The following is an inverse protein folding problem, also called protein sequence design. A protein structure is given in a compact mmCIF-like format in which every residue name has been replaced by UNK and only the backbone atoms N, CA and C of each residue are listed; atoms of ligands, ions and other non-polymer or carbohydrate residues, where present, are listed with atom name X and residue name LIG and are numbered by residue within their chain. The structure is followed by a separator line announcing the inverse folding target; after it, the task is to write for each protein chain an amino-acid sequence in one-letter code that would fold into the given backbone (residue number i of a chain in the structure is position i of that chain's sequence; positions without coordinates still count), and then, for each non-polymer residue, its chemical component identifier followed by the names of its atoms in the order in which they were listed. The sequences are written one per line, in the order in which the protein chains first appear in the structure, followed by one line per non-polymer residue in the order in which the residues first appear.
data_IF_893074661398
#
_entry.id   IF_893074661398
#
_cell.length_a   1.000
_cell.length_b   1.000
_cell.length_c   1.000
_cell.angle_alpha   90.00
_cell.angle_beta   90.00
_cell.angle_gamma   90.00
#
_symmetry.space_group_name_H-M   'P 1'
#
loop_
_entity.id
_entity.type
_entity.pdbx_description
1 polymer ?
#
# COMPACT_ATOMS: atom_id res chain seq x y z
N UNK A 1 -6.59 21.44 7.65
CA UNK A 1 -7.75 20.87 6.78
C UNK A 1 -7.47 19.26 6.90
N UNK A 2 -8.58 19.26 7.29
CA UNK A 2 -9.14 17.50 8.10
C UNK A 2 -9.06 16.30 6.87
N UNK A 3 -7.46 15.93 6.95
CA UNK A 3 -7.41 14.54 5.52
C UNK A 3 -8.32 13.51 6.03
N UNK A 4 -8.69 13.30 7.54
CA UNK A 4 -8.74 12.24 8.18
C UNK A 4 -10.85 12.20 7.70
N UNK A 5 -11.04 12.67 7.36
CA UNK A 5 -12.92 13.25 7.66
C UNK A 5 -13.78 11.68 7.66
N UNK A 6 -14.09 11.68 8.79
CA UNK A 6 -14.64 10.31 8.90
C UNK A 6 -14.09 8.96 9.13
N UNK A 7 -12.16 8.86 9.55
CA UNK A 7 -11.95 7.84 10.27
C UNK A 7 -12.03 7.81 11.85
N UNK A 8 -12.92 7.50 12.19
CA UNK A 8 -12.76 7.14 13.88
C UNK A 8 -12.22 6.03 14.10
N UNK A 9 -11.46 4.56 13.54
CA UNK A 9 -10.85 3.61 13.81
C UNK A 9 -9.81 2.93 13.55
N UNK A 10 -8.86 2.69 13.96
CA UNK A 10 -7.91 1.57 13.63
C UNK A 10 -8.56 0.58 12.36
N UNK A 11 -9.70 0.26 12.06
CA UNK A 11 -10.31 -0.92 11.86
C UNK A 11 -10.82 -0.10 10.23
N UNK A 12 -11.21 1.01 10.62
CA UNK A 12 -11.64 1.48 8.70
C UNK A 12 -10.47 2.10 8.39
N UNK A 13 -9.23 2.81 8.67
CA UNK A 13 -8.02 2.62 8.10
C UNK A 13 -7.69 1.25 7.11
N UNK A 14 -7.47 0.43 8.11
CA UNK A 14 -7.01 -0.93 7.85
C UNK A 14 -7.92 -1.22 6.47
N UNK A 15 -9.23 -0.96 6.68
CA UNK A 15 -9.83 -1.12 4.82
C UNK A 15 -9.41 -0.19 4.19
N UNK A 16 -9.93 0.60 3.96
CA UNK A 16 -9.28 1.68 3.27
C UNK A 16 -7.91 1.43 2.77
N UNK A 17 -6.90 0.95 3.41
CA UNK A 17 -5.48 0.73 3.04
C UNK A 17 -5.84 0.21 1.68
N UNK A 18 -6.57 -1.32 2.51
CA UNK A 18 -6.50 -2.58 1.52
C UNK A 18 -7.35 -2.20 0.57
N UNK A 19 -8.47 -1.75 0.54
CA UNK A 19 -9.02 -0.68 -0.97
C UNK A 19 -8.29 -0.51 -2.05
N UNK A 20 -7.49 0.52 -1.53
CA UNK A 20 -6.48 1.30 -1.99
C UNK A 20 -5.40 0.23 -2.78
N UNK A 21 -4.85 -0.61 -2.32
CA UNK A 21 -4.08 -1.47 -3.21
C UNK A 21 -4.80 -2.63 -3.83
N UNK A 22 -5.74 -2.38 -4.00
CA UNK A 22 -6.15 -3.28 -5.24
C UNK A 22 -6.17 -2.22 -6.54
N UNK A 23 -5.98 -1.13 -6.33
CA UNK A 23 -5.67 0.14 -7.19
C UNK A 23 -4.55 -0.04 -7.99
N UNK A 24 -4.14 -0.69 -9.30
CA UNK A 24 -3.45 -1.14 -10.09
C UNK A 24 -1.69 -0.26 -9.95
N UNK A 25 -1.76 1.19 -10.08
CA UNK A 25 -0.84 1.64 -10.16
C UNK A 25 -0.28 1.46 -8.82
N UNK A 26 -1.03 1.36 -7.05
CA UNK A 26 -0.77 1.03 -6.04
C UNK A 26 -0.30 -0.63 -5.80
N UNK A 27 -0.62 -1.80 -6.29
CA UNK A 27 -0.35 -2.66 -6.77
C UNK A 27 1.08 -3.36 -7.22
N UNK A 28 1.41 -2.30 -8.37
CA UNK A 28 2.32 -2.52 -8.80
C UNK A 28 3.57 -1.86 -8.20
N UNK A 29 3.62 -0.58 -7.19
CA UNK A 29 4.34 0.39 -6.31
C UNK A 29 4.38 -1.05 -5.40
N UNK A 30 3.50 -1.57 -4.33
CA UNK A 30 3.57 -2.35 -3.73
C UNK A 30 4.32 -3.26 -3.67
N UNK A 31 4.15 -3.89 -4.94
CA UNK A 31 5.23 -5.23 -5.50
C UNK A 31 6.41 -4.94 -5.45
N UNK A 32 6.67 -3.61 -6.18
CA UNK A 32 7.89 -3.55 -6.45
C UNK A 32 8.94 -3.12 -5.17
N UNK A 33 8.03 -2.95 -3.95
CA UNK A 33 8.69 -2.65 -2.71
C UNK A 33 8.44 -3.89 -1.96
N UNK A 34 7.73 -4.96 -2.03
CA UNK A 34 7.56 -6.27 -1.80
C UNK A 34 8.97 -7.16 -2.23
N UNK A 35 8.79 -7.50 -3.36
CA UNK A 35 10.06 -7.86 -4.14
C UNK A 35 11.22 -7.26 -3.85
N UNK A 36 11.70 -6.09 -3.71
CA UNK A 36 12.71 -5.36 -3.21
C UNK A 36 13.10 -5.67 -1.89
N UNK A 37 12.23 -5.68 -0.92
CA UNK A 37 12.53 -6.22 0.75
C UNK A 37 12.47 -7.84 0.76
N UNK A 38 12.08 -8.70 -0.09
CA UNK A 38 12.18 -9.97 0.27
C UNK A 38 12.48 -10.96 -0.91
N UNK A 39 13.57 -10.99 -1.32
CA UNK A 39 14.28 -11.60 -2.18
C UNK A 39 13.78 -13.31 -1.86
N UNK A 40 13.46 -14.43 -2.90
CA UNK A 40 13.10 -15.24 -2.82
C UNK A 40 14.65 -16.21 -3.61
N UNK A 41 15.18 -17.22 -2.98
CA UNK A 41 16.21 -17.95 -3.52
C UNK A 41 16.07 -19.11 -3.56
N UNK A 42 16.16 -20.21 -4.39
CA UNK A 42 15.45 -21.43 -4.34
C UNK A 42 16.86 -22.39 -3.31
N UNK A 43 17.68 -21.89 -2.80
CA UNK A 43 19.08 -22.59 -2.30
C UNK A 43 18.98 -21.94 -0.76
N UNK A 44 18.37 -20.87 -0.57
CA UNK A 44 18.46 -20.09 0.67
C UNK A 44 17.46 -19.78 1.26
N UNK A 45 17.45 -20.14 2.38
CA UNK A 45 15.92 -18.90 3.01
C UNK A 45 16.01 -17.27 2.78
N UNK A 46 14.91 -16.54 3.19
CA UNK A 46 14.95 -15.25 2.41
C UNK A 46 15.32 -14.42 3.60
N UNK A 47 15.46 -14.91 4.44
CA UNK A 47 15.89 -13.90 5.91
C UNK A 47 17.72 -15.40 6.73
N UNK A 48 18.53 -14.55 7.40
CA UNK A 48 19.40 -15.32 8.18
C UNK A 48 19.54 -14.40 9.26
N UNK A 49 19.89 -14.51 10.67
CA UNK A 49 20.09 -14.52 11.45
C UNK A 49 21.77 -14.00 11.47
N UNK A 50 22.13 -13.27 12.04
CA UNK A 50 23.49 -12.66 12.14
C UNK A 50 23.57 -12.73 13.77
N UNK A 51 24.90 -13.29 14.74
CA UNK A 51 25.01 -13.17 15.68
C UNK A 51 26.44 -12.78 15.37
N UNK A 52 27.28 -12.03 14.56
CA UNK A 52 28.81 -12.13 14.73
C UNK A 52 29.40 -10.94 15.63
N UNK A 53 28.70 -10.34 15.50
CA UNK A 53 28.52 -8.92 17.15
C UNK A 53 28.59 -9.31 18.17
N UNK A 54 27.48 -10.38 18.73
CA UNK A 54 27.37 -11.11 20.25
C UNK A 54 28.76 -11.53 20.34
N UNK A 55 29.52 -10.63 21.26
CA UNK A 55 30.59 -11.18 21.96
C UNK A 55 30.55 -12.35 23.40
N UNK A 56 29.53 -12.22 23.59
CA UNK A 56 29.45 -12.52 25.01
C UNK A 56 28.94 -13.92 25.30
N UNK A 57 28.65 -14.57 24.12
CA UNK A 57 27.98 -15.81 24.25
C UNK A 57 28.87 -16.95 23.63
N UNK A 58 28.81 -18.25 24.40
CA UNK A 58 29.47 -19.26 23.74
C UNK A 58 29.07 -20.09 22.15
N UNK A 59 29.91 -19.98 21.16
CA UNK A 59 29.72 -20.76 19.96
C UNK A 59 28.71 -21.68 20.11
N UNK A 60 28.60 -22.26 21.17
CA UNK A 60 27.54 -23.58 21.36
C UNK A 60 26.38 -22.91 21.46
N UNK A 61 25.98 -21.77 22.05
CA UNK A 61 24.80 -21.10 22.22
C UNK A 61 24.65 -19.99 20.63
N UNK A 62 25.04 -19.64 20.32
CA UNK A 62 25.10 -18.99 19.02
C UNK A 62 24.45 -20.08 18.09
N UNK A 63 24.84 -21.09 17.65
CA UNK A 63 24.12 -22.31 17.36
C UNK A 63 22.72 -22.48 17.53
N UNK A 64 22.58 -22.97 18.88
CA UNK A 64 21.28 -23.08 19.38
C UNK A 64 20.77 -21.90 18.96
N UNK A 65 21.29 -20.71 19.18
CA UNK A 65 19.39 -19.90 18.56
C UNK A 65 19.66 -19.71 17.15
N UNK A 66 20.54 -19.97 16.19
CA UNK A 66 20.31 -20.19 14.50
C UNK A 66 19.32 -21.22 14.76
N UNK A 67 19.28 -22.45 15.25
CA UNK A 67 18.55 -23.62 15.35
C UNK A 67 17.24 -23.48 15.54
N UNK A 68 16.74 -22.25 16.30
CA UNK A 68 15.59 -22.57 17.10
C UNK A 68 15.33 -20.51 16.25
N UNK A 69 15.83 -19.92 15.54
CA UNK A 69 15.16 -19.35 14.57
C UNK A 69 15.02 -19.92 13.62
N UNK A 70 15.52 -20.83 12.63
CA UNK A 70 14.92 -21.79 11.59
C UNK A 70 13.76 -21.98 12.02
N UNK A 71 13.25 -22.67 13.66
CA UNK A 71 12.58 -23.48 13.43
C UNK A 71 11.23 -22.26 13.38
N UNK A 72 11.42 -21.19 14.54
CA UNK A 72 10.47 -19.90 14.03
C UNK A 72 10.29 -19.30 12.43
N UNK A 73 10.68 -19.65 12.03
CA UNK A 73 10.77 -19.28 10.20
C UNK A 73 9.96 -20.38 9.53
N UNK A 74 10.16 -21.74 10.06
CA UNK A 74 9.41 -22.94 9.86
C UNK A 74 7.97 -22.47 10.33
N UNK A 75 8.00 -22.22 11.57
CA UNK A 75 6.46 -22.14 12.50
C UNK A 75 5.97 -20.98 11.72
N UNK A 76 6.60 -19.77 11.31
CA UNK A 76 5.80 -18.79 10.05
C UNK A 76 5.54 -18.66 8.84
N UNK A 77 5.91 -20.47 8.29
CA UNK A 77 6.24 -20.96 7.08
C UNK A 77 6.62 -19.57 6.20
N UNK A 78 7.47 -18.99 6.91
CA UNK A 78 7.99 -17.68 6.22
C UNK A 78 8.85 -17.88 4.51
N UNK A 79 9.06 -19.33 4.63
CA UNK A 79 9.91 -19.43 2.83
C UNK A 79 8.70 -19.06 2.11
N UNK A 80 7.55 -19.91 2.06
CA UNK A 80 6.41 -20.29 1.26
C UNK A 80 5.91 -18.75 1.39
N UNK A 81 5.52 -18.01 2.31
CA UNK A 81 4.79 -17.00 2.44
C UNK A 81 5.25 -15.52 3.05
N UNK A 82 6.83 -15.76 3.03
CA UNK A 82 7.44 -14.29 3.25
C UNK A 82 7.13 -12.85 2.46
N UNK A 83 6.63 -13.39 1.14
CA UNK A 83 5.83 -11.76 0.52
C UNK A 83 4.33 -11.70 0.82
N UNK A 84 3.67 -12.27 1.24
CA UNK A 84 2.19 -12.07 1.55
C UNK A 84 2.45 -11.55 3.05
N UNK A 85 3.37 -12.45 3.54
CA UNK A 85 3.69 -11.60 5.31
C UNK A 85 3.52 -10.62 5.16
N UNK A 86 5.21 -9.48 4.02
CA UNK A 86 5.47 -8.65 4.25
C UNK A 86 4.36 -7.91 3.73
N UNK A 87 3.96 -7.76 2.55
CA UNK A 87 2.83 -7.31 1.89
C UNK A 87 1.81 -6.78 2.70
N UNK A 88 1.29 -7.68 3.45
CA UNK A 88 -0.16 -8.06 4.80
C UNK A 88 0.79 -6.38 5.53
N UNK A 89 1.77 -6.50 6.38
CA UNK A 89 2.94 -5.85 7.12
C UNK A 89 2.68 -4.26 6.30
N UNK A 90 3.18 -4.11 5.27
CA UNK A 90 3.34 -3.07 4.35
C UNK A 90 1.83 -2.17 4.53
N UNK A 91 1.05 -2.92 3.74
CA UNK A 91 -0.66 -2.58 3.31
C UNK A 91 -1.27 -2.16 4.58
N UNK A 92 -1.18 -2.83 6.06
CA UNK A 92 -2.00 -2.80 6.87
C UNK A 92 -1.15 -2.37 8.00
N UNK A 93 -0.02 -1.98 7.85
CA UNK A 93 0.54 -0.70 8.99
C UNK A 93 0.91 -1.67 9.47
N UNK A 94 0.10 -2.92 10.65
CA UNK A 94 0.69 -3.43 11.21
C UNK A 94 0.27 -5.12 11.31
N UNK A 95 1.10 -6.11 11.83
CA UNK A 95 0.78 -6.99 11.74
C UNK A 95 0.24 -8.01 13.57
N UNK A 96 -0.51 -9.15 13.53
CA UNK A 96 -0.51 -9.26 15.14
C UNK A 96 -0.65 -11.00 14.42
N UNK A 97 0.02 -11.91 15.52
CA UNK A 97 0.12 -13.36 15.22
C UNK A 97 0.19 -13.66 17.02
N UNK A 98 -0.81 -14.72 17.18
CA UNK A 98 -1.02 -15.36 18.45
C UNK A 98 -0.11 -16.61 18.67
N UNK A 99 0.73 -16.53 19.44
CA UNK A 99 1.63 -17.59 20.03
C UNK A 99 1.15 -18.24 20.73
N UNK A 100 0.74 -19.76 19.83
CA UNK A 100 0.10 -20.80 21.32
C UNK A 100 1.52 -21.45 21.39
N UNK A 101 1.36 -21.46 22.88
CA UNK A 101 2.00 -22.39 23.92
C UNK A 101 0.87 -23.54 24.42
N UNK A 102 1.53 -24.82 24.52
CA UNK A 102 1.44 -25.71 25.69
C UNK A 102 1.83 -25.30 26.92
N UNK A 103 -0.15 -25.08 27.52
CA UNK A 103 0.21 -25.31 29.30
C UNK A 103 1.07 -25.96 29.85
N UNK A 104 0.90 -27.00 29.29
CA UNK A 104 1.36 -28.45 30.33
C UNK A 104 3.05 -28.38 29.90
N UNK A 105 3.19 -28.12 28.83
CA UNK A 105 5.00 -28.15 28.47
C UNK A 105 4.89 -26.74 27.79
N UNK A 106 5.52 -25.86 28.87
CA UNK A 106 6.02 -24.70 28.10
C UNK A 106 7.76 -24.50 27.71
N UNK A 107 8.28 -25.74 28.27
CA UNK A 107 9.28 -26.22 27.73
C UNK A 107 9.74 -26.51 26.52
N UNK A 108 8.56 -27.15 25.70
CA UNK A 108 8.85 -27.20 24.27
C UNK A 108 8.78 -25.65 23.00
N UNK A 109 8.26 -24.71 23.42
CA UNK A 109 8.48 -23.60 23.06
C UNK A 109 6.84 -22.86 22.67
N UNK A 110 7.30 -22.32 21.47
CA UNK A 110 6.13 -21.92 21.11
C UNK A 110 5.74 -23.63 19.57
N UNK A 111 4.39 -23.54 19.78
CA UNK A 111 3.78 -24.87 18.82
C UNK A 111 3.06 -24.40 17.71
N UNK A 112 2.62 -23.06 17.54
CA UNK A 112 2.64 -22.38 16.35
C UNK A 112 2.01 -21.16 16.40
N UNK A 113 1.88 -20.51 15.00
CA UNK A 113 1.91 -19.02 14.98
C UNK A 113 0.55 -18.79 14.35
N UNK A 114 -0.38 -17.90 14.84
CA UNK A 114 -1.86 -17.87 13.78
C UNK A 114 -2.13 -16.47 13.57
N UNK A 115 -1.83 -16.49 12.11
CA UNK A 115 -2.38 -14.62 12.11
C UNK A 115 -3.68 -14.36 12.55
N UNK A 116 -3.48 -13.47 13.25
CA UNK A 116 -5.05 -12.34 13.67
C UNK A 116 -5.46 -11.17 12.49
N UNK A 117 -6.56 -10.90 12.16
CA UNK A 117 -7.07 -9.51 11.16
C UNK A 117 -6.70 -8.16 12.26
N UNK A 118 -6.18 -7.56 11.59
CA UNK A 118 -5.74 -6.24 12.40
C UNK A 118 -7.41 -6.08 12.46
N UNK A 119 -8.15 -6.02 11.88
CA UNK A 119 -9.77 -5.37 12.30
C UNK A 119 -10.21 -6.39 13.55
N UNK A 120 -9.55 -7.11 13.50
CA UNK A 120 -10.60 -8.06 14.55
C UNK A 120 -10.01 -8.25 15.89
N UNK A 121 -8.87 -7.49 16.28
CA UNK A 121 -8.54 -7.07 17.38
C UNK A 121 -7.47 -6.25 17.65
N UNK A 122 -7.37 -5.60 18.84
CA UNK A 122 -8.01 -4.28 19.66
C UNK A 122 -6.53 -4.48 20.46
N UNK A 123 -6.12 -3.37 21.29
CA UNK A 123 -5.01 -3.32 22.09
C UNK A 123 -5.72 -1.92 22.87
N UNK A 124 -6.07 -2.65 24.37
CA UNK A 124 -6.17 -1.84 25.27
C UNK A 124 -5.32 -1.40 26.58
N UNK A 125 -5.16 -0.30 26.71
CA UNK A 125 -4.19 0.13 28.51
C UNK A 125 -5.21 0.48 29.03
N UNK A 126 -5.38 0.05 30.03
CA UNK A 126 -6.16 0.69 31.03
C UNK A 126 -5.21 1.15 32.25
N UNK A 127 -5.77 2.56 32.76
CA UNK A 127 -4.37 3.27 33.16
C UNK A 127 -5.65 3.55 34.67
N UNK A 128 -5.34 2.48 35.87
CA UNK A 128 -6.14 2.92 37.49
C UNK A 128 -5.30 4.28 37.79
N UNK A 129 -6.01 5.85 37.72
CA UNK A 129 -5.53 6.41 38.67
C UNK A 129 -6.03 6.82 40.03
N UNK A 130 -5.08 7.11 41.03
CA UNK A 130 -5.64 7.11 42.21
C UNK A 130 -5.18 8.46 42.27
N UNK A 131 -6.46 9.44 42.62
CA UNK A 131 -6.09 11.05 43.14
C UNK A 131 -5.58 10.85 44.92
N UNK A 132 -4.87 11.49 44.97
CA UNK A 132 -4.33 11.79 46.30
C UNK A 132 -4.80 12.55 47.23
N UNK A 133 -5.46 12.74 48.22
CA UNK A 133 -6.54 13.03 49.05
C UNK A 133 -5.95 14.65 49.48
N UNK A 134 -4.86 14.71 49.51
CA UNK A 134 -3.80 16.02 49.74
C UNK A 134 -3.49 16.76 49.29
N UNK A 135 -3.12 16.04 47.64
CA UNK A 135 -2.22 17.05 46.69
C UNK A 135 -2.88 17.17 45.72
N UNK A 136 -4.35 16.65 45.17
CA UNK A 136 -5.03 16.50 44.69
C UNK A 136 -4.77 15.81 43.32
N UNK A 137 -3.00 16.26 43.39
CA UNK A 137 -2.60 14.89 42.13
C UNK A 137 -2.79 13.60 41.47
N UNK A 138 -3.45 13.16 40.72
CA UNK A 138 -3.95 11.95 40.05
C UNK A 138 -2.49 11.38 39.45
N UNK A 139 -2.11 10.21 40.65
CA UNK A 139 -0.96 9.07 40.59
C UNK A 139 -1.32 7.97 39.70
N UNK A 140 -0.83 7.55 38.85
CA UNK A 140 -1.32 6.56 38.26
C UNK A 140 -0.53 5.03 39.12
N UNK A 141 -1.72 4.32 39.38
CA UNK A 141 -1.26 3.51 40.19
C UNK A 141 -0.85 2.10 39.63
N UNK A 142 -1.60 1.61 38.19
CA UNK A 142 -1.51 0.28 37.62
C UNK A 142 -1.78 1.03 36.26
N UNK A 143 -0.74 0.47 35.39
CA UNK A 143 -1.35 -0.25 33.92
C UNK A 143 -1.54 -1.11 33.48
N UNK A 144 -2.53 -1.34 32.96
CA UNK A 144 -2.90 -3.02 32.78
C UNK A 144 -3.02 -3.07 31.08
N UNK A 145 -2.18 -3.60 30.30
CA UNK A 145 -2.05 -3.59 28.95
C UNK A 145 -2.45 -5.18 27.96
N UNK A 146 -3.50 -5.19 27.07
CA UNK A 146 -3.73 -6.58 27.38
C UNK A 146 -4.73 -6.26 25.75
N UNK A 147 -4.99 -7.23 24.67
CA UNK A 147 -5.72 -7.05 23.40
C UNK A 147 -7.04 -7.51 23.75
N UNK A 148 -7.82 -7.42 23.15
CA UNK A 148 -9.32 -8.14 23.03
C UNK A 148 -9.80 -8.72 21.37
N UNK A 149 -10.44 -9.80 21.65
CA UNK A 149 -10.58 -10.00 20.12
C UNK A 149 -11.87 -10.42 20.03
N UNK A 150 -12.35 -9.98 18.49
CA UNK A 150 -13.92 -10.42 18.32
C UNK A 150 -13.89 -10.56 16.93
N UNK A 151 -14.50 -11.95 16.82
CA UNK A 151 -14.64 -13.00 15.77
C UNK A 151 -15.57 -12.01 14.50
N UNK A 152 -16.35 -11.29 14.37
CA UNK A 152 -17.01 -10.58 14.00
C UNK A 152 -16.75 -9.23 13.38
N UNK A 153 -15.76 -8.93 14.35
CA UNK A 153 -15.08 -7.49 14.29
C UNK A 153 -15.64 -6.52 15.00
N UNK A 154 -15.08 -5.11 14.70
CA UNK A 154 -15.43 -4.20 15.97
C UNK A 154 -16.65 -2.87 15.51
N UNK A 155 -17.80 -2.98 15.64
CA UNK A 155 -18.77 -1.54 15.17
C UNK A 155 -18.06 -0.25 14.92
N UNK A 156 -18.15 0.94 13.51
CA UNK A 156 -17.29 1.86 13.95
C UNK A 156 -17.66 2.50 14.95
N UNK A 157 -18.56 2.39 16.05
CA UNK A 157 -18.49 3.21 17.28
C UNK A 157 -17.71 2.20 18.37
N UNK A 158 -17.29 1.54 17.92
CA UNK A 158 -16.09 0.66 18.96
C UNK A 158 -16.73 -0.22 19.76
N UNK A 159 -18.19 -0.75 19.76
CA UNK A 159 -19.27 -1.61 20.78
C UNK A 159 -18.58 -2.61 20.22
N UNK A 160 -18.90 -3.63 20.97
CA UNK A 160 -18.44 -5.01 20.63
C UNK A 160 -20.11 -5.49 20.38
N UNK A 161 -19.83 -5.93 19.32
CA UNK A 161 -21.03 -6.73 18.27
C UNK A 161 -21.30 -8.31 18.75
N UNK A 162 -20.69 -8.99 19.60
CA UNK A 162 -20.23 -10.68 20.48
C UNK A 162 -19.61 -10.82 21.05
N UNK A 163 -19.02 -12.07 21.12
CA UNK A 163 -18.47 -12.37 22.40
C UNK A 163 -17.12 -12.04 22.25
N UNK A 164 -16.43 -11.30 22.97
CA UNK A 164 -14.90 -10.39 22.86
C UNK A 164 -13.89 -11.49 23.87
N UNK A 165 -12.93 -11.79 23.71
CA UNK A 165 -11.94 -12.78 24.15
C UNK A 165 -10.51 -11.76 24.62
N UNK A 166 -10.91 -12.03 25.81
CA UNK A 166 -9.52 -10.72 26.24
C UNK A 166 -8.21 -11.66 26.21
N UNK A 167 -7.23 -11.42 25.29
CA UNK A 167 -5.86 -11.85 25.15
C UNK A 167 -4.76 -11.19 26.03
N UNK A 168 -3.88 -12.11 26.73
CA UNK A 168 -2.69 -11.48 27.34
C UNK A 168 -1.78 -10.77 26.69
N UNK A 169 -1.27 -9.74 26.82
CA UNK A 169 0.01 -9.06 25.95
C UNK A 169 1.05 -9.64 25.43
N UNK A 170 1.55 -10.67 26.55
CA UNK A 170 2.72 -11.49 26.31
C UNK A 170 2.43 -12.80 25.38
N UNK A 171 1.49 -13.14 24.76
CA UNK A 171 0.82 -13.99 24.07
C UNK A 171 0.87 -13.50 22.49
N UNK A 172 0.33 -11.70 22.40
CA UNK A 172 0.49 -11.73 20.74
C UNK A 172 1.67 -11.30 20.44
N UNK A 173 2.21 -11.59 19.26
CA UNK A 173 3.14 -10.18 18.73
C UNK A 173 2.37 -9.67 17.76
N UNK A 174 2.41 -8.07 18.59
CA UNK A 174 2.23 -7.11 17.51
C UNK A 174 3.58 -6.32 17.01
N UNK A 175 3.65 -6.34 15.50
CA UNK A 175 4.34 -4.86 14.65
C UNK A 175 3.57 -4.02 14.53
N UNK A 176 4.25 -2.92 14.51
CA UNK A 176 3.49 -1.71 13.61
C UNK A 176 4.38 -1.07 12.75
N UNK A 177 4.06 -0.37 11.88
CA UNK A 177 4.61 0.66 10.75
C UNK A 177 5.52 1.45 11.94
N UNK A 178 5.44 1.64 12.88
CA UNK A 178 5.80 2.95 13.74
C UNK A 178 5.98 4.47 13.37
N UNK A 179 4.56 4.40 12.50
CA UNK A 179 4.53 5.66 11.78
C UNK A 179 3.07 5.87 13.16
N UNK A 180 2.95 6.94 13.59
CA UNK A 180 1.92 7.57 14.32
C UNK A 180 1.25 8.62 13.55
N UNK A 181 -0.12 8.93 13.90
CA UNK A 181 -0.78 10.21 13.52
C UNK A 181 -0.19 11.21 13.84
N UNK A 182 -0.93 12.66 13.32
CA UNK A 182 -0.40 13.77 13.79
C UNK A 182 -0.42 14.07 15.08
N UNK A 183 -1.68 13.48 15.77
CA UNK A 183 -2.02 13.37 17.19
C UNK A 183 -1.72 12.25 17.96
N UNK A 184 -0.70 11.50 17.39
CA UNK A 184 0.11 10.35 17.96
C UNK A 184 -1.24 9.61 18.65
N UNK A 185 -1.87 9.47 18.33
CA UNK A 185 -2.87 8.63 18.78
C UNK A 185 -3.56 6.85 18.51
N UNK A 186 -3.17 7.24 16.89
CA UNK A 186 -3.33 5.93 16.42
C UNK A 186 -2.03 5.16 15.01
N UNK A 187 -1.77 4.27 15.04
CA UNK A 187 -0.77 4.06 14.09
C UNK A 187 -1.14 4.13 12.80
N UNK A 188 -0.54 4.15 12.24
CA UNK A 188 -0.70 4.74 10.48
C UNK A 188 0.14 3.61 9.52
N UNK A 189 -0.54 3.41 8.82
CA UNK A 189 0.32 2.42 7.45
C UNK A 189 1.29 3.21 6.68
N UNK A 190 1.84 2.71 5.76
CA UNK A 190 2.65 3.65 4.63
C UNK A 190 2.17 4.39 3.72
N UNK A 191 0.86 3.20 3.61
CA UNK A 191 -0.44 3.71 2.38
C UNK A 191 -0.92 5.18 2.89
N UNK A 192 -0.88 5.40 3.94
CA UNK A 192 -1.55 6.72 4.64
C UNK A 192 -1.05 8.00 3.26
N UNK A 193 -0.03 8.28 3.53
CA UNK A 193 0.29 9.58 2.58
C UNK A 193 -0.40 9.20 0.98
N UNK A 194 -0.50 8.03 0.30
CA UNK A 194 -0.97 8.13 -1.12
C UNK A 194 -2.35 8.34 -0.93
N UNK A 195 -3.40 7.86 0.29
CA UNK A 195 -4.77 7.79 0.01
C UNK A 195 -5.18 9.26 -0.58
N UNK A 196 -4.68 10.40 -0.51
CA UNK A 196 -5.28 11.20 -0.83
C UNK A 196 -5.06 11.40 -2.51
N UNK A 197 -4.17 11.17 -3.05
CA UNK A 197 -3.47 11.08 -4.12
C UNK A 197 -4.13 10.14 -4.74
N UNK A 198 -4.53 8.45 -4.22
CA UNK A 198 -4.83 7.54 -5.10
C UNK A 198 -6.25 8.29 -5.65
N UNK A 199 -7.13 8.83 -4.44
CA UNK A 199 -8.22 9.27 -4.44
C UNK A 199 -8.99 9.70 -5.65
N UNK A 200 -7.50 10.91 -5.81
CA UNK A 200 -7.68 12.41 -7.01
C UNK A 200 -7.19 11.75 -8.07
N UNK A 201 -6.27 10.59 -8.17
CA UNK A 201 -6.32 9.91 -9.25
C UNK A 201 -7.50 9.14 -9.89
N UNK A 202 -7.83 8.49 -9.32
CA UNK A 202 -9.31 7.81 -9.47
C UNK A 202 -9.75 8.76 -10.18
N UNK A 203 -10.77 9.54 -9.60
CA UNK A 203 -11.41 11.02 -9.50
C UNK A 203 -11.23 11.60 -11.19
N UNK A 204 -9.91 11.65 -11.52
CA UNK A 204 -9.51 11.95 -12.94
C UNK A 204 -9.60 11.15 -13.59
N UNK A 205 -9.64 10.23 -13.60
CA UNK A 205 -9.39 9.22 -14.59
C UNK A 205 -10.98 8.67 -15.11
N UNK A 206 -12.03 8.38 -13.95
CA UNK A 206 -13.41 8.63 -14.01
C UNK A 206 -14.10 9.71 -15.08
N UNK A 207 -13.07 11.16 -14.46
CA UNK A 207 -14.01 12.23 -15.23
C UNK A 207 -13.44 12.28 -16.71
N UNK A 208 -12.22 11.55 -16.70
CA UNK A 208 -11.35 11.45 -18.42
C UNK A 208 -12.63 11.08 -19.34
N UNK A 209 -12.70 9.46 -18.55
CA UNK A 209 -13.06 8.73 -19.42
C UNK A 209 -14.78 9.37 -19.35
N UNK A 210 -15.54 9.85 -18.93
CA UNK A 210 -17.04 10.34 -19.01
C UNK A 210 -16.66 11.15 -19.85
N UNK A 211 -16.19 12.40 -19.81
CA UNK A 211 -15.98 13.19 -20.52
C UNK A 211 -15.14 13.08 -21.98
N UNK A 212 -14.19 12.13 -22.18
CA UNK A 212 -13.89 11.55 -23.76
C UNK A 212 -15.56 10.91 -24.62
N UNK A 213 -16.18 9.89 -23.12
CA UNK A 213 -17.57 9.41 -23.99
C UNK A 213 -18.26 10.23 -24.41
N UNK A 214 -18.76 11.33 -23.20
CA UNK A 214 -19.30 12.98 -23.58
C UNK A 214 -19.12 13.56 -24.67
N UNK A 215 -18.12 13.50 -24.92
CA UNK A 215 -17.35 14.81 -25.67
C UNK A 215 -17.04 14.72 -27.10
N UNK A 216 -16.15 13.36 -27.13
CA UNK A 216 -15.70 12.80 -28.32
C UNK A 216 -16.71 12.86 -29.26
N UNK A 217 -18.02 11.94 -29.59
CA UNK A 217 -18.79 12.23 -31.09
C UNK A 217 -18.89 13.35 -30.91
N UNK A 218 -19.26 14.07 -32.22
CA UNK A 218 -19.34 15.25 -33.03
C UNK A 218 -21.00 15.10 -32.52
N UNK A 219 -21.56 16.09 -31.92
CA UNK A 219 -23.53 16.41 -31.59
C UNK A 219 -24.08 17.29 -32.93
N UNK A 220 -24.91 16.39 -33.04
CA UNK A 220 -25.49 17.20 -34.35
C UNK A 220 -26.96 17.54 -33.92
N UNK A 221 -27.13 18.89 -34.21
CA UNK A 221 -28.24 19.73 -33.69
C UNK A 221 -29.25 19.60 -35.17
N UNK A 222 -30.56 18.85 -35.05
CA UNK A 222 -31.50 19.21 -35.79
C UNK A 222 -32.73 19.90 -35.90
N UNK A 223 -32.39 21.07 -36.52
CA UNK A 223 -33.50 21.99 -36.74
C UNK A 223 -34.59 21.56 -37.48
N UNK A 224 -35.55 21.53 -36.81
CA UNK A 224 -37.14 20.81 -37.94
C UNK A 224 -37.20 22.16 -37.93
N UNK A 225 -38.09 22.06 -38.92
CA UNK A 225 -38.98 23.26 -39.92
C UNK A 225 -40.49 22.31 -39.00
N UNK A 226 -41.38 23.52 -38.34
CA UNK A 226 -42.40 22.81 -37.84
C UNK A 226 -43.51 23.68 -38.55
N UNK A 227 -42.71 24.54 -39.44
CA UNK A 227 -44.03 25.92 -39.97
C UNK A 227 -44.91 26.16 -38.91
N UNK A 228 -46.17 26.38 -39.57
CA UNK A 228 -47.54 26.95 -38.86
C UNK A 228 -47.97 26.34 -37.78
N UNK A 229 -47.67 25.39 -37.26
CA UNK A 229 -48.32 24.35 -36.72
C UNK A 229 -48.15 25.10 -35.61
N UNK A 230 -49.71 24.94 -34.51
CA UNK A 230 -49.63 25.34 -33.19
C UNK A 230 -48.37 25.13 -31.91
N UNK A 231 -48.42 26.05 -31.29
CA UNK A 231 -47.17 25.16 -30.39
C UNK A 231 -47.00 23.92 -29.55
N UNK A 232 -48.57 23.38 -29.15
CA UNK A 232 -49.11 22.56 -28.50
C UNK A 232 -48.67 21.37 -29.15
N UNK A 233 -49.30 21.29 -30.57
CA UNK A 233 -48.65 20.10 -31.84
C UNK A 233 -47.50 20.21 -32.22
N UNK A 234 -46.33 21.76 -32.13
CA UNK A 234 -45.21 21.30 -32.95
C UNK A 234 -44.52 20.71 -31.77
N UNK A 235 -44.59 20.95 -30.44
CA UNK A 235 -44.03 20.37 -29.36
C UNK A 235 -43.90 18.99 -28.99
N UNK A 236 -45.52 18.21 -29.44
CA UNK A 236 -45.87 16.96 -29.78
C UNK A 236 -45.16 16.55 -30.86
N UNK A 237 -44.97 17.15 -31.86
CA UNK A 237 -44.17 16.35 -33.05
C UNK A 237 -42.93 16.01 -32.88
N UNK A 238 -42.42 17.30 -31.92
CA UNK A 238 -40.82 17.11 -31.83
C UNK A 238 -40.62 15.89 -30.93
N UNK A 239 -41.32 15.80 -29.95
CA UNK A 239 -41.47 14.72 -29.12
C UNK A 239 -41.55 13.65 -29.78
N UNK A 240 -42.52 13.02 -30.63
CA UNK A 240 -42.61 12.21 -31.37
C UNK A 240 -41.33 11.70 -32.33
N UNK A 241 -40.79 12.66 -32.56
CA UNK A 241 -39.38 12.58 -33.38
C UNK A 241 -38.18 12.09 -32.73
N UNK A 242 -38.42 12.89 -31.37
CA UNK A 242 -36.98 12.74 -30.73
C UNK A 242 -37.41 11.18 -30.16
N UNK A 243 -38.34 10.62 -29.49
CA UNK A 243 -38.35 9.53 -29.26
C UNK A 243 -38.37 8.05 -29.98
N UNK A 244 -38.68 8.48 -31.31
CA UNK A 244 -38.24 7.54 -32.45
C UNK A 244 -36.76 7.15 -32.34
N UNK A 245 -35.86 8.62 -32.21
CA UNK A 245 -34.45 8.65 -32.30
C UNK A 245 -33.51 8.60 -31.31
N UNK A 246 -34.22 8.58 -30.21
CA UNK A 246 -33.56 8.77 -28.81
C UNK A 246 -32.94 7.47 -28.43
N UNK A 247 -31.68 7.48 -28.18
CA UNK A 247 -30.83 5.97 -27.30
C UNK A 247 -29.78 6.75 -26.18
N UNK A 248 -29.62 5.42 -25.37
CA UNK A 248 -29.11 5.91 -24.61
C UNK A 248 -27.88 4.99 -23.54
N UNK A 249 -26.48 5.59 -23.88
CA UNK A 249 -25.44 4.84 -23.34
C UNK A 249 -25.43 4.80 -21.78
N UNK A 250 -25.04 3.94 -21.63
CA UNK A 250 -25.34 3.91 -19.26
C UNK A 250 -23.65 3.30 -19.50
N UNK A 251 -22.76 4.19 -19.14
CA UNK A 251 -21.79 3.79 -18.39
C UNK A 251 -21.70 3.51 -17.15
N UNK A 252 -21.57 2.12 -16.68
CA UNK A 252 -21.65 1.59 -15.44
C UNK A 252 -19.57 1.84 -14.78
N UNK A 253 -19.76 2.75 -13.64
CA UNK A 253 -18.28 3.37 -13.40
C UNK A 253 -17.61 1.70 -12.39
N UNK A 254 -18.20 1.00 -11.68
CA UNK A 254 -18.08 -0.18 -10.92
C UNK A 254 -17.30 -1.04 -12.13
N UNK A 255 -17.45 -1.24 -13.11
CA UNK A 255 -17.04 -2.45 -13.93
C UNK A 255 -16.52 -1.65 -15.00
N UNK A 256 -16.55 -0.43 -15.51
CA UNK A 256 -16.01 0.06 -16.22
C UNK A 256 -16.78 -1.07 -17.67
N UNK A 257 -17.61 -1.53 -18.09
CA UNK A 257 -18.51 -1.48 -19.00
C UNK A 257 -19.52 -0.50 -19.70
N UNK A 258 -19.44 -0.61 -20.68
CA UNK A 258 -20.47 0.34 -21.71
C UNK A 258 -21.83 -0.16 -22.11
N UNK A 259 -22.60 -0.48 -21.55
CA UNK A 259 -23.93 -1.01 -21.95
C UNK A 259 -24.72 -0.38 -22.66
N UNK A 260 -24.68 -0.79 -23.84
CA UNK A 260 -25.58 -0.19 -24.96
C UNK A 260 -27.11 -0.85 -25.44
N UNK A 261 -28.18 -0.12 -24.88
CA UNK A 261 -29.45 -0.49 -24.88
C UNK A 261 -29.86 -0.30 -26.44
N UNK A 262 -28.93 -0.13 -27.49
CA UNK A 262 -29.20 0.56 -28.52
C UNK A 262 -30.25 -0.88 -29.70
N UNK A 263 -30.57 -0.41 -30.65
CA UNK A 263 -31.80 -0.89 -31.60
C UNK A 263 -30.30 -0.39 -32.84
N UNK A 264 -30.07 0.65 -32.44
CA UNK A 264 -29.63 1.42 -33.79
C UNK A 264 -28.06 2.34 -33.85
N UNK A 265 -27.40 2.54 -34.15
CA UNK A 265 -26.24 3.49 -33.88
C UNK A 265 -26.28 4.76 -34.11
N UNK A 266 -26.29 5.50 -33.12
CA UNK A 266 -26.80 6.76 -33.36
C UNK A 266 -26.03 7.76 -32.11
N UNK A 267 -25.37 8.86 -32.41
CA UNK A 267 -24.74 9.77 -31.01
C UNK A 267 -25.48 9.94 -29.86
N UNK A 268 -24.56 10.00 -29.31
CA UNK A 268 -25.26 10.02 -27.96
C UNK A 268 -25.57 11.39 -27.13
N UNK A 269 -25.46 12.30 -27.70
CA UNK A 269 -26.59 13.80 -27.95
C UNK A 269 -26.90 14.86 -28.98
N UNK A 270 -28.05 13.95 -29.74
CA UNK A 270 -28.43 15.15 -30.66
C UNK A 270 -29.70 16.04 -30.13
N UNK A 271 -29.32 17.51 -30.10
CA UNK A 271 -30.33 18.71 -30.43
C UNK A 271 -31.34 18.46 -31.16
N UNK A 272 -32.81 18.61 -31.14
CA UNK A 272 -33.98 18.80 -31.36
C UNK A 272 -34.45 20.56 -31.29
N UNK A 273 -34.12 20.77 -32.18
CA UNK A 273 -34.48 22.17 -31.76
C UNK A 273 -35.54 22.37 -33.12
N UNK A 274 -36.83 23.33 -32.42
CA UNK A 274 -38.00 23.93 -33.52
C UNK A 274 -37.47 24.95 -34.63
N UNK A 275 -37.71 25.14 -35.36
CA UNK A 275 -37.62 26.71 -36.08
C UNK A 275 -39.08 26.86 -36.72
N UNK A 276 -39.42 28.15 -36.43
CA UNK A 276 -40.45 28.60 -36.92
C UNK A 276 -40.23 30.09 -38.13
N UNK A 277 -40.63 30.09 -39.15
CA UNK A 277 -40.83 31.33 -40.41
C UNK A 277 -39.12 31.43 -41.32
N UNK A 278 -39.54 31.36 -42.27
CA UNK A 278 -38.92 32.60 -42.56
C UNK A 278 -37.20 31.98 -43.63
N UNK A 279 -37.16 30.49 -43.46
CA UNK A 279 -35.30 30.14 -43.52
C UNK A 279 -35.78 28.58 -44.40
N UNK A 280 -34.67 28.40 -44.76
CA UNK A 280 -34.30 27.05 -44.91
C UNK A 280 -34.46 25.84 -44.50
N UNK A 281 -36.10 25.53 -44.93
CA UNK A 281 -36.03 23.83 -44.46
C UNK A 281 -35.70 22.81 -42.91
N UNK A 282 -35.73 21.84 -43.01
CA UNK A 282 -34.84 21.00 -41.71
C UNK A 282 -33.20 20.87 -42.49
N UNK A 283 -32.75 21.74 -41.22
CA UNK A 283 -31.35 21.73 -41.24
C UNK A 283 -30.73 21.10 -40.22
N UNK A 284 -29.35 20.69 -40.31
CA UNK A 284 -28.61 19.37 -40.11
C UNK A 284 -27.31 19.92 -39.88
N UNK A 285 -26.56 20.46 -38.49
CA UNK A 285 -25.56 21.27 -38.49
C UNK A 285 -24.81 20.17 -37.07
N UNK A 286 -23.74 20.26 -37.53
CA UNK A 286 -22.78 19.42 -36.76
C UNK A 286 -21.73 20.54 -35.21
N UNK A 287 -22.13 20.38 -34.45
CA UNK A 287 -21.35 20.69 -33.39
C UNK A 287 -20.04 19.90 -33.38
N UNK A 288 -18.43 20.45 -33.44
CA UNK A 288 -17.68 20.27 -33.23
C UNK A 288 -17.57 19.05 -32.05
N UNK A 289 -16.73 18.39 -32.31
CA UNK A 289 -16.32 17.36 -31.04
C UNK A 289 -15.40 18.23 -30.50
N UNK A 290 -15.01 17.85 -29.08
CA UNK A 290 -14.05 18.27 -27.57
C UNK A 290 -13.07 18.16 -28.20
N UNK A 291 -12.05 19.19 -28.22
CA UNK A 291 -10.66 19.70 -28.88
C UNK A 291 -9.91 18.97 -27.57
N UNK A 292 -8.22 18.67 -27.64
CA UNK A 292 -7.41 18.28 -26.83
C UNK A 292 -8.04 16.73 -25.45
N UNK A 293 -8.19 15.72 -26.86
CA UNK A 293 -8.95 14.62 -26.19
C UNK A 293 -7.56 13.85 -26.01
N UNK A 294 -6.59 14.40 -26.22
CA UNK A 294 -5.40 13.28 -26.27
C UNK A 294 -4.50 13.96 -25.12
N UNK A 295 -5.41 14.67 -24.25
CA UNK A 295 -4.27 15.49 -23.26
C UNK A 295 -4.42 14.28 -21.83
N UNK A 296 -3.70 13.83 -21.49
CA UNK A 296 -3.27 13.26 -20.17
C UNK A 296 -2.25 13.32 -19.34
N UNK A 297 -1.69 14.47 -19.39
CA UNK A 297 -0.92 15.18 -18.49
C UNK A 297 -1.00 15.42 -17.02
N UNK A 298 -2.60 15.32 -16.96
CA UNK A 298 -2.74 15.65 -15.60
C UNK A 298 -2.89 14.30 -14.70
N UNK A 299 -3.31 13.36 -15.39
CA UNK A 299 -2.87 11.92 -15.20
C UNK A 299 -1.41 11.58 -14.46
N UNK A 300 -0.67 11.41 -16.11
CA UNK A 300 0.34 11.27 -15.43
C UNK A 300 1.15 12.03 -14.24
N UNK A 301 0.82 13.71 -14.13
CA UNK A 301 1.36 14.50 -12.72
C UNK A 301 0.79 13.46 -11.91
N UNK A 302 -0.24 12.89 -11.48
CA UNK A 302 -0.91 12.34 -10.15
C UNK A 302 0.01 10.95 -10.69
N UNK A 303 0.55 10.23 -10.97
CA UNK A 303 0.71 9.19 -11.08
C UNK A 303 1.78 9.22 -10.26
N UNK A 304 2.95 10.23 -11.32
CA UNK A 304 4.33 10.33 -11.05
C UNK A 304 4.08 11.02 -8.81
N UNK A 305 3.21 11.72 -8.88
CA UNK A 305 3.03 12.30 -7.45
C UNK A 305 2.21 11.06 -6.45
N UNK A 306 1.93 9.89 -6.83
CA UNK A 306 1.80 8.50 -6.24
C UNK A 306 2.85 7.92 -5.81
N UNK A 307 3.59 7.74 -6.72
CA UNK A 307 5.08 7.18 -6.75
C UNK A 307 5.92 7.70 -5.87
N UNK A 308 5.98 9.06 -5.98
CA UNK A 308 6.70 9.72 -4.45
C UNK A 308 6.08 9.48 -3.16
N UNK A 309 4.56 9.59 -3.46
CA UNK A 309 4.03 9.56 -1.91
C UNK A 309 4.54 8.04 -1.32
N UNK A 310 4.54 6.68 -2.15
CA UNK A 310 4.84 5.82 -1.95
C UNK A 310 6.55 5.27 -2.01
N UNK A 311 7.39 6.54 -2.02
CA UNK A 311 8.92 6.53 -1.97
C UNK A 311 9.28 5.11 -3.13
N UNK A 312 8.50 5.29 -4.27
CA UNK A 312 8.96 4.27 -5.52
C UNK A 312 10.12 5.29 -5.92
N UNK A 313 10.99 4.99 -6.77
CA UNK A 313 11.64 5.47 -7.99
C UNK A 313 10.87 5.87 -9.53
N UNK A 314 10.24 7.33 -10.14
CA UNK A 314 9.43 7.25 -10.77
C UNK A 314 9.87 6.50 -12.36
N UNK A 315 11.45 6.00 -12.28
CA UNK A 315 11.76 5.53 -13.14
C UNK A 315 11.18 4.19 -13.58
N UNK A 316 10.88 3.58 -12.59
CA UNK A 316 10.17 2.32 -12.70
C UNK A 316 8.72 2.34 -13.57
N UNK A 317 8.46 3.86 -13.47
CA UNK A 317 7.19 3.83 -14.39
C UNK A 317 7.04 4.21 -15.59
N UNK A 318 8.34 4.83 -16.12
CA UNK A 318 8.54 5.02 -17.03
C UNK A 318 9.02 3.95 -17.92
N UNK A 319 8.80 2.85 -18.62
CA UNK A 319 9.50 1.71 -19.38
C UNK A 319 10.45 1.78 -20.64
N UNK A 320 9.48 3.21 -21.25
CA UNK A 320 9.52 3.21 -22.77
C UNK A 320 10.87 4.55 -22.91
N UNK A 321 11.20 5.12 -22.12
CA UNK A 321 12.78 6.24 -22.43
C UNK A 321 13.92 6.03 -22.89
N UNK A 322 14.34 5.95 -23.78
CA UNK A 322 15.29 5.21 -24.67
C UNK A 322 16.42 5.62 -23.33
N UNK A 323 17.33 5.01 -23.38
CA UNK A 323 18.91 4.97 -22.44
C UNK A 323 19.42 6.14 -23.11
N UNK A 324 19.23 7.43 -22.19
CA UNK A 324 20.03 8.95 -22.58
C UNK A 324 21.31 8.21 -21.48
N UNK A 325 22.58 8.56 -22.00
CA UNK A 325 23.61 8.32 -21.23
C UNK A 325 23.60 9.17 -19.79
N UNK A 326 23.08 10.68 -19.76
CA UNK A 326 22.75 11.47 -18.74
C UNK A 326 21.94 11.35 -17.67
N UNK A 327 21.20 10.47 -17.59
CA UNK A 327 20.03 9.67 -17.41
C UNK A 327 20.64 8.45 -16.31
N UNK A 328 21.32 8.03 -16.45
CA UNK A 328 22.16 6.77 -15.82
C UNK A 328 22.36 7.34 -14.49
N UNK A 329 22.96 8.70 -14.10
CA UNK A 329 23.39 8.84 -13.20
C UNK A 329 22.18 9.58 -12.52
N UNK A 330 20.87 10.21 -12.03
CA UNK A 330 20.15 9.92 -11.72
C UNK A 330 19.12 9.09 -11.45
N UNK A 331 19.12 7.82 -12.08
CA UNK A 331 18.11 6.64 -11.95
C UNK A 331 19.05 5.75 -10.63
N UNK A 332 20.37 6.12 -11.00
CA UNK A 332 21.20 5.36 -9.67
C UNK A 332 20.78 6.02 -8.71
N UNK A 333 20.78 7.65 -8.56
CA UNK A 333 20.35 7.94 -7.26
C UNK A 333 19.37 8.16 -6.53
N UNK A 334 18.31 7.57 -7.35
CA UNK A 334 16.90 7.78 -6.61
C UNK A 334 16.73 5.89 -6.21
N UNK A 335 17.60 4.98 -6.79
CA UNK A 335 17.48 3.80 -6.99
C UNK A 335 18.11 3.79 -5.75
N UNK A 336 19.13 4.40 -5.37
CA UNK A 336 20.13 4.35 -3.62
C UNK A 336 19.20 4.91 -2.84
N UNK A 337 18.53 5.85 -3.10
CA UNK A 337 17.24 6.34 -1.73
C UNK A 337 16.58 5.54 -1.20
N UNK A 338 15.98 4.64 -2.80
CA UNK A 338 14.82 3.53 -2.87
C UNK A 338 15.33 2.45 -1.76
N UNK A 339 16.51 1.83 -2.04
CA UNK A 339 17.64 0.78 -1.24
C UNK A 339 17.52 1.41 -0.09
N UNK A 340 17.36 2.80 0.45
CA UNK A 340 17.68 2.69 1.74
C UNK A 340 16.44 2.97 2.13
N UNK A 341 15.44 2.79 1.47
CA UNK A 341 14.10 3.04 2.40
C UNK A 341 13.97 1.92 2.29
N UNK A 342 13.78 0.58 1.60
CA UNK A 342 13.93 -0.62 1.95
C UNK A 342 14.25 -1.37 3.40
N UNK A 343 16.14 -1.10 3.26
CA UNK A 343 16.47 -1.06 4.23
C UNK A 343 16.05 -0.48 5.57
N UNK A 344 15.33 0.40 5.69
CA UNK A 344 14.59 0.80 7.11
C UNK A 344 13.53 0.16 7.23
N UNK A 345 12.92 -0.45 6.16
CA UNK A 345 11.88 -1.05 6.31
C UNK A 345 11.54 -2.75 7.08
N UNK A 346 13.01 -3.35 6.71
CA UNK A 346 13.57 -4.14 6.59
C UNK A 346 13.84 -4.61 8.15
N UNK A 347 14.53 -3.23 8.38
CA UNK A 347 14.84 -2.98 9.66
C UNK A 347 13.68 -2.73 11.15
N UNK A 348 12.54 -2.25 10.63
CA UNK A 348 11.22 -2.27 11.41
C UNK A 348 10.17 -4.38 11.13
N UNK A 349 10.28 -4.26 10.30
CA UNK A 349 10.30 -5.34 10.01
C UNK A 349 10.53 -7.09 10.78
N UNK A 350 11.82 -6.78 11.05
CA UNK A 350 12.70 -7.35 11.60
C UNK A 350 12.15 -7.83 13.09
N UNK A 351 11.54 -6.81 13.85
CA UNK A 351 11.19 -6.55 15.28
C UNK A 351 10.07 -8.08 15.54
N UNK A 352 9.48 -8.41 14.32
CA UNK A 352 8.58 -9.67 14.37
C UNK A 352 9.93 -11.10 14.55
N UNK A 353 10.82 -11.37 14.40
CA UNK A 353 11.41 -12.07 14.31
C UNK A 353 12.04 -11.61 16.16
N UNK A 354 12.38 -10.53 16.54
CA UNK A 354 13.16 -10.35 17.68
C UNK A 354 11.30 -10.87 18.73
N UNK A 355 10.48 -10.32 18.82
CA UNK A 355 9.71 -10.56 19.32
C UNK A 355 9.29 -12.31 19.56
N UNK A 356 9.51 -12.95 18.94
CA UNK A 356 8.68 -14.43 18.34
C UNK A 356 9.87 -14.97 18.88
N UNK A 357 11.11 -14.93 18.61
CA UNK A 357 12.70 -15.62 18.88
C UNK A 357 12.54 -14.80 20.26
N UNK A 358 12.68 -13.83 20.95
CA UNK A 358 12.82 -13.55 22.46
C UNK A 358 11.80 -14.88 23.01
N UNK A 359 10.36 -14.76 22.74
CA UNK A 359 9.36 -15.86 23.56
C UNK A 359 10.07 -17.18 22.99
N UNK A 360 10.39 -17.81 22.23
CA UNK A 360 10.97 -19.05 21.95
C UNK A 360 12.50 -19.08 22.86
N UNK A 361 12.96 -18.26 22.95
CA UNK A 361 14.33 -18.85 23.79
C UNK A 361 14.18 -18.75 24.81
N UNK A 362 13.29 -17.98 25.80
CA UNK A 362 12.90 -17.78 27.00
C UNK A 362 11.94 -19.03 27.51
N UNK A 363 11.05 -19.45 26.67
CA UNK A 363 10.26 -20.63 26.99
C UNK A 363 11.02 -21.93 27.02
N UNK A 364 12.31 -21.93 26.01
CA UNK A 364 13.01 -23.19 25.90
C UNK A 364 14.37 -22.61 27.68
N UNK A 365 13.95 -21.97 28.21
CA UNK A 365 15.10 -21.75 29.51
C UNK A 365 16.62 -21.40 28.32
N UNK A 366 16.91 -21.26 27.05
CA UNK A 366 18.06 -20.93 26.36
C UNK A 366 18.65 -19.59 26.99
N UNK A 367 17.92 -18.90 27.27
CA UNK A 367 18.33 -17.40 27.79
C UNK A 367 17.90 -16.84 28.77
N UNK A 368 17.79 -15.48 29.69
CA UNK A 368 17.30 -14.85 30.29
C UNK A 368 16.85 -13.88 30.18
N UNK A 369 15.90 -13.29 30.30
CA UNK A 369 15.55 -11.96 29.77
C UNK A 369 16.67 -10.39 30.18
N UNK A 370 17.36 -11.08 30.93
CA UNK A 370 18.81 -9.68 31.47
C UNK A 370 19.92 -10.03 30.03
N UNK A 371 19.86 -12.04 29.89
CA UNK A 371 20.89 -11.40 28.33
C UNK A 371 20.39 -11.01 26.97
N UNK A 372 18.51 -11.56 26.99
CA UNK A 372 18.28 -11.16 26.00
C UNK A 372 18.42 -9.45 25.51
N UNK A 373 17.99 -8.64 26.57
CA UNK A 373 18.20 -7.02 26.94
C UNK A 373 19.87 -6.87 26.37
N UNK A 374 20.34 -7.22 26.72
CA UNK A 374 21.92 -7.23 26.50
C UNK A 374 22.67 -7.48 25.10
N UNK A 375 21.66 -8.60 24.58
CA UNK A 375 22.19 -9.37 23.11
C UNK A 375 21.72 -9.10 22.42
N UNK A 376 20.17 -8.34 22.48
CA UNK A 376 18.94 -7.52 21.48
C UNK A 376 19.67 -6.41 20.34
N UNK A 377 20.86 -5.53 20.91
CA UNK A 377 21.36 -4.40 19.93
C UNK A 377 22.26 -4.95 19.24
N UNK A 378 23.08 -6.22 19.57
CA UNK A 378 23.88 -6.73 18.78
C UNK A 378 23.44 -7.82 17.63
N UNK A 379 22.33 -8.28 17.75
CA UNK A 379 21.63 -8.93 16.60
C UNK A 379 21.21 -8.23 15.30
N UNK A 380 21.43 -9.06 14.41
CA UNK A 380 20.56 -8.59 13.33
C UNK A 380 20.56 -9.28 12.33
N UNK A 381 19.52 -8.87 11.09
CA UNK A 381 18.93 -10.34 10.17
C UNK A 381 19.10 -9.82 8.71
N UNK A 382 19.82 -9.85 7.67
CA UNK A 382 20.48 -10.63 6.83
C UNK A 382 19.18 -11.12 6.32
N UNK A 383 18.88 -10.18 5.07
CA UNK A 383 17.75 -10.18 4.17
C UNK A 383 18.93 -10.86 2.83
N UNK A 384 18.16 -11.31 2.07
CA UNK A 384 19.31 -11.81 0.98
C UNK A 384 18.61 -10.43 0.10
N UNK A 385 19.44 -10.56 -0.75
CA UNK A 385 19.25 -9.62 -1.59
C UNK A 385 19.27 -9.95 -3.36
N UNK A 386 18.18 -9.50 -4.10
CA UNK A 386 18.85 -10.29 -5.42
C UNK A 386 20.35 -9.91 -6.10
N UNK A 387 20.72 -10.96 -6.24
CA UNK A 387 22.70 -10.99 -6.52
C UNK A 387 22.98 -10.21 -7.83
N UNK A 388 22.31 -10.59 -8.59
CA UNK A 388 22.58 -10.09 -10.04
C UNK A 388 22.54 -8.97 -10.72
N UNK A 389 22.04 -7.96 -10.14
CA UNK A 389 21.92 -6.43 -10.18
C UNK A 389 22.88 -5.95 -9.73
N UNK A 390 23.16 -6.11 -8.13
CA UNK A 390 24.27 -5.86 -7.04
C UNK A 390 25.68 -6.00 -7.65
N UNK A 391 25.53 -7.17 -8.02
CA UNK A 391 26.89 -7.69 -8.43
C UNK A 391 27.61 -7.59 -10.10
N UNK A 392 26.23 -6.96 -10.84
CA UNK A 392 26.74 -6.39 -12.40
C UNK A 392 27.38 -4.56 -11.82
N UNK A 393 26.75 -4.17 -10.96
CA UNK A 393 27.11 -2.79 -10.11
C UNK A 393 28.44 -2.61 -9.86
N UNK A 394 28.94 -3.70 -8.98
CA UNK A 394 30.19 -4.09 -8.07
C UNK A 394 30.93 -4.63 -9.33
N UNK A 395 31.05 -5.17 -10.64
CA UNK A 395 31.70 -5.39 -11.52
C UNK A 395 31.89 -4.06 -12.23
N UNK A 396 30.80 -2.99 -12.21
CA UNK A 396 31.02 -2.13 -13.23
C UNK A 396 31.79 -1.19 -12.33
N UNK A 397 31.22 -0.54 -10.85
CA UNK A 397 32.46 -0.04 -9.93
C UNK A 397 33.74 -0.68 -10.00
N UNK A 398 33.96 -1.84 -9.99
CA UNK A 398 35.54 -2.57 -10.03
C UNK A 398 35.83 -2.18 -11.89
N UNK A 399 35.32 -2.68 -12.55
CA UNK A 399 36.00 -1.74 -13.83
C UNK A 399 36.31 -0.18 -13.87
N UNK A 400 35.27 0.31 -13.32
CA UNK A 400 35.86 2.27 -13.20
C UNK A 400 36.98 2.09 -12.50
N UNK A 401 36.81 1.24 -11.45
CA UNK A 401 38.22 1.89 -10.69
C UNK A 401 39.88 1.26 -11.67
N UNK A 402 39.34 -0.15 -11.85
CA UNK A 402 40.62 -0.74 -12.54
C UNK A 402 41.25 0.49 -13.55
N UNK A 403 40.07 1.12 -14.76
CA UNK A 403 40.37 2.04 -15.89
C UNK A 403 41.04 3.10 -15.06
N UNK A 404 40.26 3.63 -13.52
CA UNK A 404 41.11 4.84 -13.38
C UNK A 404 42.45 4.94 -12.27
N UNK A 405 42.57 3.20 -12.41
CA UNK A 405 44.15 2.76 -11.90
C UNK A 405 44.77 2.74 -13.00
N UNK A 406 44.52 2.32 -13.73
CA UNK A 406 45.66 2.06 -15.52
C UNK A 406 45.82 3.84 -15.56
N UNK A 407 44.84 4.57 -15.86
CA UNK A 407 45.08 6.39 -16.17
C UNK A 407 45.69 6.50 -14.97
N UNK A 408 46.08 6.15 -13.69
CA UNK A 408 47.11 6.64 -12.67
C UNK A 408 48.54 6.19 -12.82
N UNK A 409 48.41 4.87 -13.50
CA UNK A 409 49.68 3.96 -13.54
C UNK A 409 50.91 4.92 -14.20
N UNK A 410 50.38 5.72 -15.19
CA UNK A 410 51.20 6.50 -16.20
C UNK A 410 51.94 7.44 -15.27
N UNK A 411 51.72 8.21 -14.04
CA UNK A 411 51.68 9.12 -13.35
C UNK A 411 52.60 8.69 -12.04
N UNK A 412 52.62 7.24 -11.59
CA UNK A 412 53.36 6.94 -10.53
C UNK A 412 54.48 6.69 -10.74
N UNK A 413 55.50 7.26 -10.08
CA UNK A 413 56.69 7.43 -10.39
C UNK A 413 57.35 8.39 -11.12
N UNK A 414 56.22 9.72 -11.52
CA UNK A 414 56.87 10.58 -12.20
C UNK A 414 56.43 12.31 -11.34
N UNK A 415 56.25 12.00 -9.97
CA UNK A 415 56.27 12.98 -9.19
C UNK A 415 56.29 12.46 -7.40
#
# INVERSE_FOLDING_TARGET
IDMEGGIKTEADLVARYRTMALVPECDSAIEDIVNESISTNDLEGPVSINLDRVNKIPDATKKKIRNEFDEVLTLLGFRDLSHDIYRKWYVDGRLYYHKMVDPERPKKGIQGLRPIDPQKIRKIREVEKKKDKKSQVELVKNIEEYYIFNDEGFDKSGNNTGQTIRIHNDAVCHITSGLLDYNKTMVVGYMHKAMKVVNQLRMLEDALVIYRISRAPERRIFYIDVGNLPKARAEQYLKEVQTSYRNKLVYNADTGEIKDDRKHMNMLEDFWLPRREGGRGTEITTLPGGQNLGEIEDILYFQKKLYKALNVPISRLETETAFAIGRATEISRDEVKFARFIDRLRLKFSRLFDDILKTQLLLKNLITEDDWSKMKEYISYDFQKDGHFVELKDAELLRERISTLDTMDQYVGKY
#
